data_IF_142968246111
#
_entry.id   IF_142968246111
#
_cell.length_a   1.000
_cell.length_b   1.000
_cell.length_c   1.000
_cell.angle_alpha   90.00
_cell.angle_beta   90.00
_cell.angle_gamma   90.00
#
_symmetry.space_group_name_H-M   'P 1'
#
loop_
_entity.id
_entity.type
_entity.pdbx_description
1 polymer ?
#
# COMPACT_ATOMS: atom_id res chain seq x y z
N UNK A 1 17.02 22.19 -14.14
CA UNK A 1 17.65 20.82 -13.43
C UNK A 1 16.81 19.82 -12.64
N UNK A 2 15.82 18.86 -13.25
CA UNK A 2 15.45 18.23 -12.12
C UNK A 2 15.42 16.69 -12.68
N UNK A 3 16.26 16.26 -12.15
CA UNK A 3 16.80 14.91 -12.40
C UNK A 3 15.33 14.01 -11.34
N UNK A 4 14.83 13.52 -11.79
CA UNK A 4 13.91 12.78 -11.64
C UNK A 4 14.38 10.87 -11.77
N UNK A 5 15.24 10.24 -10.49
CA UNK A 5 15.80 9.11 -10.60
C UNK A 5 15.02 8.05 -10.17
N UNK A 6 13.98 7.57 -10.64
CA UNK A 6 13.71 6.52 -9.91
C UNK A 6 14.35 5.04 -9.98
N UNK A 7 15.19 4.71 -8.71
CA UNK A 7 15.81 3.27 -8.58
C UNK A 7 14.90 2.07 -8.02
N UNK A 8 14.52 1.15 -8.92
CA UNK A 8 13.53 -0.21 -8.68
C UNK A 8 14.81 -0.99 -8.47
N UNK A 9 15.06 -1.56 -7.72
CA UNK A 9 15.82 -2.91 -7.33
C UNK A 9 15.34 -4.23 -7.54
N UNK A 10 15.92 -4.77 -8.58
CA UNK A 10 15.89 -6.07 -8.89
C UNK A 10 16.81 -6.33 -9.26
N UNK A 11 17.36 -7.52 -8.77
CA UNK A 11 18.75 -8.50 -9.12
C UNK A 11 19.18 -8.12 -10.29
N UNK A 12 20.70 -7.82 -10.33
CA UNK A 12 21.56 -8.29 -10.86
C UNK A 12 21.51 -7.77 -12.86
N UNK A 13 20.47 -6.61 -13.02
CA UNK A 13 19.99 -5.99 -13.89
C UNK A 13 20.24 -4.36 -14.06
N UNK A 14 20.87 -3.24 -13.71
CA UNK A 14 20.83 -1.93 -13.80
C UNK A 14 20.45 -2.06 -15.19
N UNK A 15 18.82 -1.68 -15.66
CA UNK A 15 18.77 -0.88 -16.48
C UNK A 15 18.85 0.90 -16.50
N UNK A 16 19.89 1.33 -16.41
CA UNK A 16 20.09 2.81 -16.34
C UNK A 16 18.77 3.28 -17.52
N UNK A 17 17.63 3.65 -16.89
CA UNK A 17 16.81 4.60 -17.80
C UNK A 17 17.52 5.79 -17.93
N UNK A 18 18.59 6.13 -18.81
CA UNK A 18 18.67 7.04 -19.19
C UNK A 18 18.13 7.41 -19.97
N UNK A 19 17.35 8.58 -20.37
CA UNK A 19 16.74 9.66 -21.76
C UNK A 19 15.35 9.36 -21.30
N UNK A 20 14.91 9.99 -20.40
CA UNK A 20 13.83 10.38 -20.87
C UNK A 20 13.75 11.45 -21.37
N UNK A 21 13.41 11.75 -23.03
CA UNK A 21 13.14 12.40 -23.67
C UNK A 21 12.39 13.66 -23.55
N UNK A 22 12.96 14.43 -23.11
CA UNK A 22 11.68 15.78 -22.74
C UNK A 22 11.31 15.87 -24.32
N UNK A 23 9.67 15.71 -24.48
CA UNK A 23 9.34 16.00 -25.38
C UNK A 23 9.77 17.88 -25.65
N UNK A 24 10.63 17.56 -27.34
CA UNK A 24 10.79 19.21 -27.33
C UNK A 24 9.28 19.90 -27.69
N UNK A 25 8.89 21.05 -27.57
CA UNK A 25 7.65 21.19 -27.40
C UNK A 25 7.64 22.12 -28.90
N UNK A 26 6.42 21.34 -29.88
CA UNK A 26 6.34 22.21 -30.27
C UNK A 26 4.91 22.39 -30.76
N UNK A 27 4.03 21.95 -29.88
CA UNK A 27 2.45 21.63 -29.83
C UNK A 27 2.02 21.93 -28.80
N UNK A 28 2.09 23.99 -28.85
CA UNK A 28 1.30 24.89 -27.78
C UNK A 28 0.00 24.75 -27.31
N UNK A 29 -0.83 24.26 -28.34
CA UNK A 29 -2.02 24.56 -27.62
C UNK A 29 -3.09 23.09 -27.47
N UNK A 30 -2.66 22.16 -27.82
CA UNK A 30 -3.39 21.22 -27.68
C UNK A 30 -3.34 20.34 -26.40
N UNK A 31 -1.86 20.57 -25.88
CA UNK A 31 -1.69 20.51 -24.58
C UNK A 31 -2.00 21.23 -23.67
N UNK A 32 -2.16 22.36 -23.64
CA UNK A 32 -3.04 23.04 -22.37
C UNK A 32 -4.31 22.78 -21.87
N UNK A 33 -5.35 22.44 -23.00
CA UNK A 33 -6.53 21.53 -22.68
C UNK A 33 -6.91 20.75 -22.07
N UNK A 34 -5.67 19.52 -22.05
CA UNK A 34 -5.74 18.46 -21.78
C UNK A 34 -5.15 18.80 -20.46
N UNK A 35 -4.16 19.19 -20.28
CA UNK A 35 -3.73 20.03 -18.77
C UNK A 35 -4.45 20.14 -18.02
N UNK A 36 -5.27 21.25 -18.34
CA UNK A 36 -6.44 22.15 -17.41
C UNK A 36 -7.69 20.91 -17.26
N UNK A 37 -8.17 19.92 -17.87
CA UNK A 37 -8.80 19.40 -17.94
C UNK A 37 -8.16 18.46 -16.67
N UNK A 38 -7.27 17.78 -16.91
CA UNK A 38 -6.20 16.62 -15.75
C UNK A 38 -6.52 17.38 -14.80
N UNK A 39 -6.50 19.30 -14.80
CA UNK A 39 -5.87 19.74 -13.52
C UNK A 39 -7.49 19.58 -12.49
N UNK A 40 -8.33 19.29 -13.22
CA UNK A 40 -9.60 19.07 -12.82
C UNK A 40 -10.19 18.17 -12.10
N UNK A 41 -9.40 17.19 -12.49
CA UNK A 41 -9.86 15.49 -12.54
C UNK A 41 -8.87 14.88 -11.45
N UNK A 42 -7.85 16.05 -10.95
CA UNK A 42 -7.06 15.80 -9.90
C UNK A 42 -7.57 15.70 -8.24
N UNK A 43 -7.88 14.79 -7.68
CA UNK A 43 -8.20 14.72 -6.00
C UNK A 43 -7.01 15.50 -5.72
N UNK A 44 -8.24 16.36 -4.33
CA UNK A 44 -7.78 17.31 -3.67
C UNK A 44 -6.74 16.68 -2.77
N UNK A 45 -5.77 17.87 -2.76
CA UNK A 45 -4.37 17.27 -1.69
C UNK A 45 -4.47 16.44 -0.90
N UNK A 46 -5.82 16.45 -0.09
CA UNK A 46 -5.80 16.00 1.13
C UNK A 46 -6.47 14.05 0.86
N UNK A 47 -7.17 14.19 0.11
CA UNK A 47 -6.95 12.96 -0.48
C UNK A 47 -5.98 12.18 -1.58
N UNK A 48 -5.08 12.45 -1.68
CA UNK A 48 -4.01 12.03 -2.72
C UNK A 48 -2.81 11.89 -1.13
N UNK A 49 -2.77 12.92 -0.14
CA UNK A 49 -1.80 12.25 0.90
C UNK A 49 -2.48 11.51 1.85
N UNK A 50 -4.10 11.20 1.87
CA UNK A 50 -4.31 10.16 3.00
C UNK A 50 -4.30 8.61 1.92
N UNK A 51 -4.70 8.61 0.60
CA UNK A 51 -4.00 7.01 -0.20
C UNK A 51 -2.45 6.89 -0.16
N UNK A 52 -1.33 7.96 0.06
CA UNK A 52 -0.24 7.82 0.20
C UNK A 52 -0.08 7.22 1.33
N UNK A 53 -0.65 7.60 2.71
CA UNK A 53 -0.63 7.26 3.70
C UNK A 53 -0.86 5.58 3.80
N UNK A 54 -2.46 5.49 3.12
CA UNK A 54 -2.50 3.73 2.84
C UNK A 54 -1.59 3.22 2.52
N UNK A 55 -1.17 3.95 1.27
CA UNK A 55 0.24 3.04 0.45
C UNK A 55 1.41 2.43 1.61
N UNK A 56 1.37 3.42 2.21
CA UNK A 56 2.88 3.64 2.94
C UNK A 56 2.46 2.02 4.31
N UNK A 57 1.56 2.30 4.67
CA UNK A 57 0.88 1.31 5.28
C UNK A 57 1.13 0.25 4.96
N UNK A 58 0.73 -0.10 4.06
CA UNK A 58 1.19 -1.56 3.03
C UNK A 58 2.39 -1.61 2.69
N UNK A 59 3.23 -0.54 3.24
CA UNK A 59 4.51 -1.06 2.42
C UNK A 59 6.00 -1.59 3.46
N UNK A 60 5.08 -1.83 4.67
CA UNK A 60 5.48 -2.38 5.46
C UNK A 60 5.68 -3.93 5.73
N UNK A 61 7.05 -4.80 5.13
CA UNK A 61 7.20 -6.05 5.14
C UNK A 61 6.28 -6.85 6.72
N UNK A 62 6.02 -6.40 7.22
CA UNK A 62 5.90 -6.84 8.74
C UNK A 62 4.60 -7.07 8.74
N UNK A 63 3.85 -5.55 8.53
CA UNK A 63 2.48 -4.96 8.26
C UNK A 63 1.66 -6.10 7.11
N UNK A 64 2.16 -6.49 5.98
CA UNK A 64 2.20 -7.33 4.88
C UNK A 64 1.66 -8.49 5.24
N UNK A 65 2.38 -8.94 5.76
CA UNK A 65 2.33 -10.16 6.76
C UNK A 65 1.38 -10.73 7.19
N UNK A 66 1.12 -9.47 8.16
CA UNK A 66 0.14 -9.73 9.33
C UNK A 66 -1.71 -9.44 8.33
N UNK A 67 -1.41 -8.62 7.35
CA UNK A 67 -2.44 -8.38 6.56
C UNK A 67 -3.10 -9.67 5.64
N UNK A 68 -1.86 -10.36 5.20
CA UNK A 68 -2.20 -11.80 4.81
C UNK A 68 -2.94 -12.50 5.31
N UNK A 69 -2.09 -12.93 6.73
CA UNK A 69 -2.29 -14.17 7.81
C UNK A 69 -4.12 -13.64 7.95
N UNK A 70 -4.66 -12.59 8.14
CA UNK A 70 -5.97 -12.06 8.59
C UNK A 70 -7.20 -12.23 7.26
N UNK A 71 -6.00 -11.87 5.60
CA UNK A 71 -6.46 -12.24 4.41
C UNK A 71 -7.20 -13.87 4.67
N UNK A 72 -6.11 -14.80 4.87
CA UNK A 72 -6.38 -16.08 4.85
C UNK A 72 -7.35 -16.55 6.37
N UNK A 73 -7.45 -16.01 6.90
CA UNK A 73 -8.13 -16.21 8.42
C UNK A 73 -8.59 -15.39 9.80
N UNK A 74 -9.49 -15.28 10.13
CA UNK A 74 -9.99 -14.50 11.61
C UNK A 74 -8.58 -14.91 12.86
N UNK A 75 -7.90 -13.74 13.38
CA UNK A 75 -7.25 -14.89 14.43
C UNK A 75 -7.05 -13.51 15.56
N UNK A 76 -6.58 -14.23 16.74
CA UNK A 76 -6.32 -13.53 18.10
C UNK A 76 -5.03 -13.11 17.42
N UNK A 77 -4.37 -12.27 18.86
CA UNK A 77 -3.05 -12.03 18.44
C UNK A 77 -1.92 -12.96 19.10
N UNK A 78 -2.57 -13.97 19.87
CA UNK A 78 -1.40 -15.31 19.64
C UNK A 78 -1.51 -16.07 18.13
N UNK A 79 -2.43 -16.02 18.12
CA UNK A 79 -2.34 -16.95 17.04
C UNK A 79 -1.41 -16.55 15.93
N UNK A 80 -1.47 -15.11 15.96
CA UNK A 80 -0.89 -14.16 14.56
C UNK A 80 0.66 -14.32 14.68
N UNK A 81 1.36 -14.12 16.37
CA UNK A 81 2.63 -13.82 16.29
C UNK A 81 3.15 -15.46 16.46
N UNK A 82 2.17 -16.39 16.75
CA UNK A 82 2.72 -17.99 16.48
C UNK A 82 2.74 -17.88 14.94
N UNK A 83 2.17 -18.10 14.28
CA UNK A 83 1.90 -17.77 12.83
C UNK A 83 2.98 -16.94 12.14
N UNK A 84 3.50 -16.21 12.58
CA UNK A 84 4.51 -15.23 11.77
C UNK A 84 5.56 -15.07 12.89
N UNK A 85 6.05 -16.11 13.34
CA UNK A 85 7.52 -15.94 14.64
C UNK A 85 7.91 -14.90 15.27
N UNK A 86 7.15 -14.24 15.92
CA UNK A 86 6.92 -12.84 16.09
C UNK A 86 6.60 -13.15 18.15
N UNK A 87 6.28 -12.07 18.40
CA UNK A 87 6.35 -11.36 19.94
C UNK A 87 5.30 -11.19 19.84
N UNK A 88 4.53 -11.13 20.84
CA UNK A 88 2.54 -10.74 21.36
C UNK A 88 2.92 -8.74 21.32
N UNK A 89 3.68 -8.43 21.99
CA UNK A 89 4.37 -7.24 21.76
C UNK A 89 4.56 -6.37 20.32
N UNK A 90 5.14 -7.29 19.95
CA UNK A 90 5.66 -6.53 18.15
C UNK A 90 4.41 -7.06 17.51
N UNK A 91 3.64 -8.04 17.88
CA UNK A 91 2.23 -8.33 16.44
C UNK A 91 1.19 -7.15 17.34
N UNK A 92 0.88 -6.67 18.24
CA UNK A 92 -0.01 -5.91 19.32
C UNK A 92 0.18 -4.62 18.92
N UNK A 93 1.85 -4.08 18.57
CA UNK A 93 2.13 -2.87 18.33
C UNK A 93 1.75 -2.41 16.88
N UNK A 94 2.05 -3.57 15.81
CA UNK A 94 1.57 -3.69 14.47
C UNK A 94 -0.21 -2.86 14.14
N UNK A 95 -1.01 -4.35 14.95
CA UNK A 95 -2.33 -4.40 14.93
C UNK A 95 -2.56 -2.75 15.13
N UNK A 96 -2.14 -2.07 16.13
CA UNK A 96 -2.04 -1.17 17.05
C UNK A 96 -2.62 0.23 15.95
N UNK A 97 -1.27 -0.06 14.94
CA UNK A 97 -0.88 0.70 13.48
C UNK A 97 -2.37 0.66 12.48
N UNK A 98 -2.20 -0.62 12.23
CA UNK A 98 -3.37 -1.23 11.34
C UNK A 98 -4.51 -1.00 11.45
N UNK A 99 -5.15 -0.73 13.12
CA UNK A 99 -6.12 -0.35 13.03
C UNK A 99 -6.35 1.18 13.10
N UNK A 100 -5.46 1.74 13.02
CA UNK A 100 -5.68 3.53 13.06
C UNK A 100 -5.63 3.61 11.91
N UNK A 101 -5.20 2.72 11.02
CA UNK A 101 -5.47 2.91 9.35
C UNK A 101 -6.65 2.21 8.55
N UNK A 102 -7.55 1.68 9.61
CA UNK A 102 -8.50 1.41 9.84
C UNK A 102 -8.90 0.36 8.17
N UNK A 103 -7.64 -0.65 8.34
CA UNK A 103 -6.95 -1.78 7.42
C UNK A 103 -7.38 -3.07 8.00
N UNK A 104 -7.69 -2.95 9.57
CA UNK A 104 -7.99 -4.28 9.82
C UNK A 104 -9.13 -3.94 11.24
N UNK A 105 -10.29 -4.66 11.47
CA UNK A 105 -11.23 -4.68 12.93
C UNK A 105 -10.57 -5.04 13.48
N UNK A 106 -11.53 -5.67 14.67
CA UNK A 106 -11.96 -6.43 16.13
C UNK A 106 -12.70 -6.74 16.44
N UNK A 107 -12.93 -7.62 16.91
CA UNK A 107 -14.52 -8.00 17.70
C UNK A 107 -13.76 -8.68 19.19
N UNK A 108 -14.77 -8.46 20.14
CA UNK A 108 -14.55 -9.50 21.80
C UNK A 108 -15.36 -11.16 21.15
N UNK A 109 -14.48 -11.88 21.12
CA UNK A 109 -14.99 -13.34 21.55
C UNK A 109 -14.49 -14.12 22.80
N UNK A 110 -15.52 -14.01 24.09
CA UNK A 110 -15.65 -14.15 25.17
C UNK A 110 -13.93 -13.30 25.93
N UNK A 111 -12.94 -14.07 25.83
CA UNK A 111 -11.66 -13.03 26.64
C UNK A 111 -10.90 -13.08 25.76
N UNK A 112 -10.98 -13.66 24.82
CA UNK A 112 -9.72 -13.52 23.14
C UNK A 112 -10.45 -12.03 22.50
N UNK A 113 -9.72 -10.95 21.97
CA UNK A 113 -10.24 -10.11 21.21
C UNK A 113 -9.43 -11.16 19.19
N UNK A 114 -10.27 -11.08 18.64
CA UNK A 114 -10.28 -11.73 17.08
C UNK A 114 -9.92 -10.47 15.91
N UNK A 115 -8.99 -10.28 15.36
CA UNK A 115 -8.69 -9.59 14.36
C UNK A 115 -9.03 -10.00 13.26
N UNK A 116 -9.45 -8.70 12.10
CA UNK A 116 -10.25 -9.26 10.70
C UNK A 116 -9.73 -7.83 9.80
N UNK A 117 -9.74 -8.54 8.27
CA UNK A 117 -9.65 -7.51 7.85
C UNK A 117 -10.93 -6.65 7.49
N UNK A 118 -10.38 -5.64 7.30
CA UNK A 118 -12.10 -4.35 7.80
C UNK A 118 -13.06 -4.28 6.86
N UNK A 119 -12.45 -4.32 5.58
CA UNK A 119 -13.82 -4.37 4.32
C UNK A 119 -12.69 -5.46 3.37
N UNK A 120 -13.75 -5.48 2.35
CA UNK A 120 -13.53 -6.11 1.03
C UNK A 120 -12.38 -5.46 -0.10
N UNK A 121 -12.30 -4.25 0.69
CA UNK A 121 -11.38 -3.59 -0.33
C UNK A 121 -10.01 -3.82 0.14
N UNK A 122 -9.85 -4.14 1.23
CA UNK A 122 -8.65 -4.07 1.52
C UNK A 122 -8.11 -5.80 0.91
N UNK A 123 -9.03 -6.52 0.96
CA UNK A 123 -9.04 -7.34 0.40
C UNK A 123 -8.31 -7.29 -1.21
N UNK A 124 -9.28 -6.89 -1.52
CA UNK A 124 -9.15 -6.79 -3.30
C UNK A 124 -7.48 -6.11 -3.35
N UNK A 125 -6.97 -5.53 -2.24
CA UNK A 125 -5.76 -4.54 -2.06
C UNK A 125 -4.28 -5.63 -2.69
N UNK A 126 -5.01 -6.59 -1.67
CA UNK A 126 -4.32 -7.55 -1.48
C UNK A 126 -3.92 -8.33 -2.27
N UNK A 127 -5.13 -8.99 -3.09
CA UNK A 127 -5.10 -9.77 -4.35
C UNK A 127 -4.25 -9.42 -5.13
N UNK A 128 -4.85 -8.30 -5.80
CA UNK A 128 -4.54 -7.44 -7.16
C UNK A 128 -3.06 -7.02 -6.64
N UNK A 129 -2.34 -7.01 -5.70
CA UNK A 129 -0.95 -6.96 -5.55
C UNK A 129 -0.18 -7.54 -5.83
N UNK A 130 -1.05 -9.23 -4.97
CA UNK A 130 -0.21 -10.08 -5.61
C UNK A 130 0.05 -10.82 -6.87
N UNK A 131 -1.28 -10.53 -7.36
CA UNK A 131 -1.21 -10.87 -9.12
C UNK A 131 -0.49 -10.45 -9.82
N UNK A 132 -0.43 -8.88 -9.59
CA UNK A 132 0.68 -8.36 -9.85
C UNK A 132 2.48 -8.17 -10.31
N UNK A 133 2.20 -8.93 -8.98
CA UNK A 133 3.71 -9.52 -8.71
C UNK A 133 4.47 -11.06 -9.29
N UNK A 134 3.02 -12.14 -9.70
CA UNK A 134 3.20 -12.92 -9.74
C UNK A 134 3.25 -13.28 -11.65
N UNK A 135 2.57 -11.90 -12.03
CA UNK A 135 3.02 -11.79 -13.87
C UNK A 135 4.44 -11.49 -14.21
#
# INVERSE_FOLDING_TARGET
MNSCSYVLRKGEDYMAVNDVECCEISHEHAHDEKIKELKQLMPDEDRLYDLAELFKCFGDSTRIRILFALFESEMCVCDIATTLDMTQSAVSHQLKILKQAKLISSRRDGKSVIYMLADTHVSSMITQGIEHILE
#
